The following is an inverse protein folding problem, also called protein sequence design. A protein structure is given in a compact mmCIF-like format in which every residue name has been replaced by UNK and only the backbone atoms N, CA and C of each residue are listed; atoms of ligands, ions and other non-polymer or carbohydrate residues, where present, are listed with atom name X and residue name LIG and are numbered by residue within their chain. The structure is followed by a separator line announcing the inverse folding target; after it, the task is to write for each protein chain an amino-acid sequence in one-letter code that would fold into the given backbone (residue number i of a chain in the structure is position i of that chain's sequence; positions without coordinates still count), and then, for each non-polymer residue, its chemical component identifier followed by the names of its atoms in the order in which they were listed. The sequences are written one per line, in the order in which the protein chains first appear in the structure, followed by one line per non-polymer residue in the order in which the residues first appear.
data_IF_416503007322
#
_entry.id   IF_416503007322
#
_cell.length_a   1.000
_cell.length_b   1.000
_cell.length_c   1.000
_cell.angle_alpha   90.00
_cell.angle_beta   90.00
_cell.angle_gamma   90.00
#
_symmetry.space_group_name_H-M   'P 1'
#
loop_
_entity.id
_entity.type
_entity.pdbx_description
1 polymer ?
#
# COMPACT_ATOMS: atom_id res chain seq x y z
N UNK A 1 -19.04 -7.13 -20.14
CA UNK A 1 -18.28 -5.91 -19.47
C UNK A 1 -17.56 -6.92 -18.44
N UNK A 2 -18.12 -8.11 -18.15
CA UNK A 2 -16.80 -9.11 -17.47
C UNK A 2 -15.82 -9.01 -17.83
N UNK A 3 -15.64 -9.61 -19.08
CA UNK A 3 -14.43 -10.12 -19.69
C UNK A 3 -13.19 -8.96 -19.29
N UNK A 4 -13.67 -7.72 -20.04
CA UNK A 4 -13.04 -6.62 -20.05
C UNK A 4 -12.30 -5.76 -18.32
N UNK A 5 -12.85 -6.26 -17.45
CA UNK A 5 -12.50 -5.96 -15.97
C UNK A 5 -11.68 -7.43 -15.79
N UNK A 6 -11.82 -8.93 -16.21
CA UNK A 6 -11.08 -9.73 -15.75
C UNK A 6 -9.47 -9.57 -16.81
N UNK A 7 -9.78 -8.67 -18.28
CA UNK A 7 -8.29 -8.77 -18.78
C UNK A 7 -7.92 -8.24 -18.42
N UNK A 8 -8.03 -6.56 -17.54
CA UNK A 8 -7.95 -5.77 -16.63
C UNK A 8 -6.87 -6.33 -15.75
N UNK A 9 -7.62 -6.66 -15.05
CA UNK A 9 -6.83 -7.67 -13.41
C UNK A 9 -5.85 -8.30 -14.19
N UNK A 10 -5.99 -9.38 -14.93
CA UNK A 10 -5.21 -9.72 -15.57
C UNK A 10 -3.63 -9.06 -15.84
N UNK A 11 -3.88 -7.96 -16.54
CA UNK A 11 -2.60 -7.16 -17.05
C UNK A 11 -1.75 -6.37 -15.98
N UNK A 12 -3.01 -5.64 -14.82
CA UNK A 12 -2.31 -5.40 -13.39
C UNK A 12 -1.54 -6.06 -12.78
N UNK A 13 -1.85 -7.83 -12.91
CA UNK A 13 -1.18 -8.47 -12.00
C UNK A 13 0.12 -8.67 -12.16
N UNK A 14 -0.11 -9.08 -14.01
CA UNK A 14 0.95 -9.37 -14.65
C UNK A 14 1.96 -8.05 -15.06
N UNK A 15 1.42 -7.03 -14.93
CA UNK A 15 2.24 -5.91 -15.50
C UNK A 15 2.58 -4.77 -14.94
N UNK A 16 1.81 -4.64 -13.89
CA UNK A 16 1.74 -3.57 -12.67
C UNK A 16 2.02 -3.94 -11.62
N UNK A 17 1.98 -5.24 -10.76
CA UNK A 17 1.75 -5.33 -9.33
C UNK A 17 3.91 -5.83 -9.79
N UNK A 18 4.62 -6.60 -10.23
CA UNK A 18 5.55 -6.61 -10.14
C UNK A 18 6.62 -5.76 -10.33
N UNK A 19 6.39 -4.32 -11.04
CA UNK A 19 6.95 -3.05 -11.29
C UNK A 19 6.64 -2.43 -10.15
N UNK A 20 5.42 -1.95 -9.93
CA UNK A 20 5.60 -0.79 -8.87
C UNK A 20 4.67 -1.34 -7.48
N UNK A 21 3.96 -2.03 -7.33
CA UNK A 21 3.65 -2.49 -5.84
C UNK A 21 4.18 -3.40 -5.25
N UNK A 22 5.33 -4.80 -5.56
CA UNK A 22 6.10 -5.26 -5.13
C UNK A 22 7.41 -4.27 -4.67
N UNK A 23 8.08 -5.32 -3.67
CA UNK A 23 9.53 -4.87 -3.35
C UNK A 23 9.88 -4.52 -4.52
N UNK A 24 9.95 -3.88 -4.86
CA UNK A 24 11.09 -3.70 -6.34
C UNK A 24 12.64 -3.37 -5.82
N UNK A 25 13.41 -3.77 -6.50
CA UNK A 25 15.12 -3.24 -6.10
C UNK A 25 15.16 -2.01 -6.48
N UNK A 26 14.20 -1.06 -5.62
CA UNK A 26 15.14 0.45 -5.23
C UNK A 26 16.08 -0.09 -4.18
N UNK A 27 17.61 0.63 -4.13
CA UNK A 27 18.30 0.20 -3.79
C UNK A 27 18.24 1.59 -2.69
N UNK A 28 18.48 1.05 -1.15
CA UNK A 28 18.73 1.75 0.24
C UNK A 28 19.45 3.14 -0.19
N UNK A 29 20.35 3.27 -0.99
CA UNK A 29 21.25 4.45 -1.19
C UNK A 29 20.21 5.55 -2.08
N UNK A 30 19.57 4.94 -3.10
CA UNK A 30 18.86 5.40 -3.67
C UNK A 30 17.57 6.13 -2.82
N UNK A 31 16.71 5.45 -1.95
CA UNK A 31 15.85 6.06 -0.93
C UNK A 31 16.58 6.62 -0.24
N UNK A 32 17.88 6.78 0.70
CA UNK A 32 18.16 7.94 0.96
C UNK A 32 18.59 8.99 0.60
N UNK A 33 19.06 9.11 -1.28
CA UNK A 33 19.85 9.89 -1.85
C UNK A 33 18.51 11.02 -2.56
N UNK A 34 17.79 10.22 -2.92
CA UNK A 34 16.47 10.71 -3.87
C UNK A 34 15.39 10.76 -2.92
N UNK A 35 15.01 10.34 -2.12
CA UNK A 35 13.49 10.45 -1.36
C UNK A 35 13.47 10.19 0.05
N UNK A 36 14.69 10.62 0.60
CA UNK A 36 14.54 10.91 2.05
C UNK A 36 14.62 12.66 1.88
N UNK A 37 13.74 13.22 2.26
CA UNK A 37 13.24 14.73 2.54
C UNK A 37 14.72 14.85 3.61
N UNK A 38 15.03 16.20 3.68
CA UNK A 38 16.35 16.66 4.26
C UNK A 38 15.76 17.58 5.92
N UNK A 39 14.26 17.47 5.83
CA UNK A 39 13.40 17.85 6.85
C UNK A 39 13.08 16.56 7.48
N UNK A 40 13.12 15.21 7.20
CA UNK A 40 12.99 14.05 7.88
C UNK A 40 13.69 13.66 8.07
N UNK A 41 14.97 14.05 7.42
CA UNK A 41 16.78 13.42 7.84
C UNK A 41 16.71 14.41 9.16
N UNK A 42 17.08 15.23 9.25
CA UNK A 42 17.11 16.11 10.28
C UNK A 42 16.42 16.04 11.53
N UNK A 43 14.91 15.65 11.12
CA UNK A 43 14.28 15.10 12.62
C UNK A 43 14.12 13.53 13.43
N UNK A 44 14.50 12.95 12.35
CA UNK A 44 14.16 11.34 12.52
C UNK A 44 15.40 10.62 12.69
N UNK A 45 16.67 10.98 11.88
CA UNK A 45 17.75 10.44 12.32
C UNK A 45 18.97 11.74 12.47
N UNK A 46 18.81 12.77 13.15
CA UNK A 46 19.36 13.63 13.68
C UNK A 46 20.52 14.02 12.27
N UNK A 47 20.42 13.90 11.41
CA UNK A 47 21.38 14.32 9.99
C UNK A 47 21.60 13.25 9.64
N UNK A 48 21.91 12.24 10.00
CA UNK A 48 22.66 10.83 9.58
C UNK A 48 21.78 10.09 8.40
N UNK A 49 22.48 9.71 7.00
CA UNK A 49 21.91 8.57 6.16
C UNK A 49 21.94 7.46 6.49
N UNK A 50 20.20 7.56 6.60
CA UNK A 50 19.54 6.61 6.77
C UNK A 50 18.20 6.58 5.97
N UNK A 51 17.37 4.85 5.89
CA UNK A 51 16.53 4.85 4.81
C UNK A 51 14.84 5.59 5.31
N UNK A 52 14.52 6.32 6.00
CA UNK A 52 13.75 6.68 6.29
C UNK A 52 12.39 6.41 5.64
N UNK A 53 11.36 5.80 6.38
CA UNK A 53 10.30 4.94 5.48
C UNK A 53 8.81 5.76 6.12
N UNK A 54 7.93 5.40 5.86
CA UNK A 54 6.43 5.82 6.25
C UNK A 54 5.35 4.68 5.95
N UNK A 55 5.03 4.22 6.71
CA UNK A 55 4.51 3.11 7.03
C UNK A 55 2.52 3.30 6.97
N UNK A 56 1.64 3.45 6.30
CA UNK A 56 0.78 3.81 6.77
C UNK A 56 -0.55 3.02 5.82
N UNK A 57 -1.38 2.71 6.72
CA UNK A 57 -2.55 1.72 6.16
C UNK A 57 -3.66 2.87 5.87
N UNK A 58 -4.50 2.45 4.65
CA UNK A 58 -5.57 2.96 4.15
C UNK A 58 -6.54 2.62 4.07
N UNK A 59 -7.91 2.58 4.31
CA UNK A 59 -9.06 2.05 4.47
C UNK A 59 -9.65 2.50 3.32
N UNK A 60 -9.84 1.18 2.21
CA UNK A 60 -10.25 1.60 0.89
C UNK A 60 -11.63 1.02 1.11
N UNK A 61 -12.78 1.27 0.36
CA UNK A 61 -14.32 1.03 0.71
C UNK A 61 -14.24 0.26 -0.44
N UNK A 62 -14.93 -1.27 -0.34
CA UNK A 62 -15.35 -1.90 -1.24
C UNK A 62 -16.89 -1.81 -0.75
N UNK A 63 -17.31 -2.48 -2.07
CA UNK A 63 -18.79 -3.13 -2.77
C UNK A 63 -19.22 -4.00 -1.57
N UNK A 64 -20.35 -4.03 -0.97
CA UNK A 64 -20.88 -5.51 -0.18
C UNK A 64 -20.70 -6.75 -1.42
N UNK A 65 -20.08 -7.76 -0.37
CA UNK A 65 -20.42 -8.75 -1.31
C UNK A 65 -21.73 -10.02 -1.07
N UNK A 66 -22.03 -10.70 -2.21
CA UNK A 66 -23.12 -11.65 -1.86
C UNK A 66 -22.32 -12.81 -1.22
N UNK A 67 -21.14 -13.27 -0.89
CA UNK A 67 -20.59 -13.74 0.12
C UNK A 67 -20.61 -12.93 1.66
N UNK A 68 -21.62 -14.20 2.08
CA UNK A 68 -21.53 -13.76 3.57
C UNK A 68 -20.22 -13.47 4.82
N UNK A 69 -19.47 -14.35 4.26
CA UNK A 69 -18.28 -14.93 5.14
C UNK A 69 -17.14 -13.79 4.43
N UNK A 70 -16.72 -13.28 3.61
CA UNK A 70 -16.19 -12.44 2.88
C UNK A 70 -16.53 -10.64 3.75
N UNK A 71 -17.96 -10.60 3.43
CA UNK A 71 -18.93 -9.38 3.69
C UNK A 71 -18.31 -9.45 5.13
N UNK A 72 -18.57 -9.94 5.94
CA UNK A 72 -18.09 -10.19 7.35
C UNK A 72 -16.50 -9.56 8.04
N UNK A 73 -15.50 -10.08 7.18
CA UNK A 73 -13.95 -9.64 7.00
C UNK A 73 -13.90 -8.88 6.44
N UNK A 74 -14.74 -8.03 5.44
CA UNK A 74 -14.48 -6.91 4.97
C UNK A 74 -15.00 -5.93 6.29
N UNK A 75 -16.41 -5.99 6.93
CA UNK A 75 -17.33 -5.05 7.47
C UNK A 75 -16.31 -4.47 8.83
N UNK A 76 -16.18 -2.90 8.83
CA UNK A 76 -15.40 -2.86 9.43
C UNK A 76 -16.33 -2.30 10.94
N UNK A 77 -16.17 -2.50 12.18
CA UNK A 77 -17.08 -2.13 13.06
C UNK A 77 -16.70 -0.43 13.89
N UNK A 78 -15.73 -0.44 13.49
CA UNK A 78 -15.04 1.33 13.41
C UNK A 78 -15.64 2.44 12.86
N UNK A 79 -15.91 2.19 11.31
CA UNK A 79 -16.09 2.86 10.37
C UNK A 79 -17.89 2.24 9.72
N UNK A 80 -18.14 1.54 10.13
CA UNK A 80 -19.62 1.14 10.00
C UNK A 80 -19.45 0.69 8.53
N UNK A 81 -18.86 0.19 7.68
CA UNK A 81 -18.70 0.01 5.99
C UNK A 81 -17.83 -1.08 5.66
N UNK A 82 -18.23 -1.70 4.75
CA UNK A 82 -17.46 -2.45 4.17
C UNK A 82 -16.26 -1.99 3.43
N UNK A 83 -14.22 -2.53 4.02
CA UNK A 83 -13.22 -2.17 3.68
C UNK A 83 -12.22 -3.22 3.65
N UNK A 84 -11.10 -2.67 2.78
CA UNK A 84 -10.57 -3.24 3.03
C UNK A 84 -8.94 -2.76 3.39
N UNK A 85 -8.06 -3.08 3.64
CA UNK A 85 -6.99 -2.22 4.67
C UNK A 85 -5.21 -2.70 3.53
N UNK A 86 -4.91 -2.36 2.60
CA UNK A 86 -3.46 -1.87 2.26
C UNK A 86 -2.54 -1.44 3.38
N UNK A 87 -1.41 -2.24 2.96
CA UNK A 87 -0.28 -1.04 3.70
C UNK A 87 0.56 -0.75 2.73
N UNK A 88 0.71 0.66 2.51
CA UNK A 88 1.28 1.53 1.96
C UNK A 88 3.18 1.68 2.55
N UNK A 89 4.21 0.96 1.72
CA UNK A 89 5.04 1.68 2.58
C UNK A 89 6.23 2.69 1.25
N UNK A 90 6.07 3.57 1.96
CA UNK A 90 6.09 4.83 1.44
C UNK A 90 8.00 5.17 1.39
N UNK A 91 8.64 6.11 0.42
CA UNK A 91 9.86 6.97 1.62
C UNK A 91 8.93 8.32 2.06
N UNK A 92 10.09 9.36 2.42
CA UNK A 92 9.42 10.33 2.73
C UNK A 92 8.45 11.70 2.22
N UNK A 93 8.87 11.56 0.48
CA UNK A 93 8.53 12.15 -0.54
C UNK A 93 7.21 11.69 -0.66
N UNK A 94 6.88 10.50 -0.52
CA UNK A 94 5.46 9.91 -0.82
C UNK A 94 5.89 9.03 -2.45
N UNK A 95 7.01 8.49 -2.32
CA UNK A 95 7.61 7.66 -3.43
C UNK A 95 7.42 5.94 -2.91
N UNK A 96 6.23 5.61 -3.76
CA UNK A 96 5.81 4.20 -3.22
C UNK A 96 6.96 3.22 -3.59
N UNK A 97 7.30 2.38 -2.52
CA UNK A 97 7.93 1.46 -2.02
C UNK A 97 7.76 0.32 -2.23
N UNK A 98 6.63 -0.57 -1.71
CA UNK A 98 6.17 -1.59 -1.85
C UNK A 98 4.60 -1.71 -1.29
N UNK A 99 3.78 -2.01 -1.62
CA UNK A 99 2.45 -2.09 -0.91
C UNK A 99 2.16 -3.66 -0.39
N UNK A 100 1.65 -3.77 0.44
CA UNK A 100 1.44 -5.00 1.49
C UNK A 100 -0.17 -5.22 1.69
N UNK A 101 -0.45 -6.33 2.00
CA UNK A 101 -1.98 -6.74 2.65
C UNK A 101 -2.47 -6.65 1.06
N UNK A 102 -3.96 -7.21 1.22
CA UNK A 102 -4.82 -6.12 1.88
C UNK A 102 -5.51 -7.24 3.45
N UNK A 103 -5.21 -6.48 4.40
CA UNK A 103 -5.85 -7.45 5.45
C UNK A 103 -7.17 -6.84 5.64
N UNK A 104 -8.02 -7.93 6.23
CA UNK A 104 -9.65 -7.57 6.63
C UNK A 104 -9.62 -6.46 7.79
N UNK A 105 -11.03 -6.03 7.86
CA UNK A 105 -11.38 -5.23 8.62
C UNK A 105 -12.21 -5.54 9.97
N UNK A 106 -12.08 -6.29 10.14
CA UNK A 106 -13.12 -7.09 11.19
C UNK A 106 -12.62 -7.57 12.90
N UNK A 107 -11.43 -6.53 12.95
CA UNK A 107 -11.31 -5.92 14.10
C UNK A 107 -11.65 -4.41 14.78
#
# INVERSE_FOLDING_TARGET
MGHIVENARKALIENFVPSYLEFHPISRETVIKCHTRTLAKQLLTGGNDAATLVLDSIYLYVQKSTNNLLQRKRFSLHKNRPLIKPMMIMATDAYIISATGPDYADW
#
